data_IF_927228817524
#
_entry.id   IF_927228817524
#
_cell.length_a   1.000
_cell.length_b   1.000
_cell.length_c   1.000
_cell.angle_alpha   90.00
_cell.angle_beta   90.00
_cell.angle_gamma   90.00
#
_symmetry.space_group_name_H-M   'P 1'
#
loop_
_entity.id
_entity.type
_entity.pdbx_description
1 polymer ?
#
# COMPACT_ATOMS: atom_id res chain seq x y z
N UNK A 1 -6.34 36.07 -2.21
CA UNK A 1 -7.60 34.74 -2.46
C UNK A 1 -7.28 34.17 -3.76
N UNK A 2 -6.85 33.15 -4.22
CA UNK A 2 -6.26 32.79 -5.43
C UNK A 2 -6.44 31.07 -5.13
N UNK A 3 -7.77 31.08 -5.42
CA UNK A 3 -8.25 28.96 -5.30
C UNK A 3 -7.81 28.37 -6.86
N UNK A 4 -6.85 27.43 -6.45
CA UNK A 4 -6.32 26.58 -6.97
C UNK A 4 -7.17 25.26 -7.27
N UNK A 5 -7.83 25.64 -8.48
CA UNK A 5 -8.73 24.21 -8.89
C UNK A 5 -7.87 23.06 -9.43
N UNK A 6 -7.76 22.01 -8.73
CA UNK A 6 -6.98 21.16 -9.35
C UNK A 6 -7.68 20.15 -10.35
N UNK A 7 -7.74 20.65 -10.99
CA UNK A 7 -8.14 19.51 -12.39
C UNK A 7 -8.20 18.08 -12.10
N UNK A 8 -8.90 17.49 -12.17
CA UNK A 8 -8.76 15.82 -11.74
C UNK A 8 -9.49 15.53 -12.95
N UNK A 9 -8.70 15.49 -13.64
CA UNK A 9 -8.68 14.59 -15.16
C UNK A 9 -8.60 13.37 -15.00
N UNK A 10 -9.89 12.34 -14.87
CA UNK A 10 -9.72 10.96 -15.00
C UNK A 10 -8.88 10.88 -15.89
N UNK A 11 -8.10 9.89 -15.65
CA UNK A 11 -7.62 8.53 -16.53
C UNK A 11 -8.38 7.14 -16.62
N UNK A 12 -9.46 7.13 -17.91
CA UNK A 12 -10.24 6.13 -18.16
C UNK A 12 -9.66 5.16 -19.42
N UNK A 13 -8.84 3.93 -19.11
CA UNK A 13 -8.56 3.08 -20.28
C UNK A 13 -7.08 2.26 -20.57
N UNK A 14 -7.22 1.57 -19.70
CA UNK A 14 -5.71 0.08 -19.70
C UNK A 14 -4.92 0.13 -18.00
N UNK A 15 -6.12 0.34 -17.07
CA UNK A 15 -5.52 -0.24 -15.84
C UNK A 15 -5.45 -1.69 -15.53
N UNK A 16 -4.23 -1.62 -15.86
CA UNK A 16 -3.79 -3.19 -15.41
C UNK A 16 -3.38 -2.63 -13.93
N UNK A 17 -4.05 -4.18 -12.89
CA UNK A 17 -4.55 -3.36 -11.33
C UNK A 17 -4.93 -4.76 -10.83
N UNK A 18 -4.70 -4.16 -9.77
CA UNK A 18 -5.97 -5.23 -8.37
C UNK A 18 -7.24 -4.91 -8.45
N UNK A 19 -7.34 -3.64 -9.26
CA UNK A 19 -8.49 -3.11 -8.64
C UNK A 19 -9.53 -3.19 -9.49
N UNK A 20 -11.20 -3.59 -9.18
CA UNK A 20 -11.51 -4.40 -10.15
C UNK A 20 -13.01 -2.73 -10.28
N UNK A 21 -13.42 -2.42 -11.26
CA UNK A 21 -13.90 -0.99 -11.01
C UNK A 21 -15.17 -1.61 -11.51
N UNK A 22 -15.87 -2.64 -12.04
CA UNK A 22 -17.26 -2.93 -12.21
C UNK A 22 -17.63 -3.43 -10.98
N UNK A 23 -16.93 -3.85 -10.23
CA UNK A 23 -17.41 -4.40 -8.98
C UNK A 23 -18.14 -3.61 -8.18
N UNK A 24 -19.22 -3.85 -7.68
CA UNK A 24 -20.24 -3.00 -6.82
C UNK A 24 -18.53 -2.79 -5.23
N UNK A 25 -18.71 -1.77 -4.67
CA UNK A 25 -18.55 -1.67 -3.46
C UNK A 25 -19.49 -1.05 -2.17
N UNK A 26 -19.88 -1.76 -1.26
CA UNK A 26 -20.34 -1.81 -0.31
C UNK A 26 -20.32 -0.26 0.46
N UNK A 27 -19.10 0.02 0.39
CA UNK A 27 -19.00 1.53 1.47
C UNK A 27 -18.48 1.26 2.77
N UNK A 28 -18.65 -0.28 3.14
CA UNK A 28 -18.49 -0.57 4.31
C UNK A 28 -16.75 -0.86 5.49
N UNK A 29 -15.77 -0.50 4.70
CA UNK A 29 -14.90 -0.68 4.94
C UNK A 29 -14.41 0.73 5.40
N UNK A 30 -14.07 0.72 6.69
CA UNK A 30 -13.44 2.31 7.44
C UNK A 30 -12.08 1.79 7.87
N UNK A 31 -11.19 2.67 8.15
CA UNK A 31 -10.12 2.23 9.05
C UNK A 31 -10.72 2.08 10.58
N UNK A 32 -9.89 1.24 11.18
CA UNK A 32 -10.20 0.75 12.66
C UNK A 32 -8.58 1.52 13.62
N UNK A 33 -8.71 1.81 14.28
CA UNK A 33 -7.05 2.13 15.00
C UNK A 33 -7.07 0.94 16.06
N UNK A 34 -6.04 0.03 15.84
CA UNK A 34 -6.02 -1.33 16.50
C UNK A 34 -4.34 -1.03 17.20
N UNK A 35 -4.68 -2.22 18.48
CA UNK A 35 -2.86 -2.14 18.91
C UNK A 35 -2.32 -3.10 18.09
N UNK A 36 -1.01 -3.28 18.26
CA UNK A 36 -0.30 -3.79 17.74
C UNK A 36 -0.34 -5.38 17.89
N UNK A 37 -0.59 -5.72 18.90
CA UNK A 37 -0.60 -6.92 19.23
C UNK A 37 -2.30 -8.06 18.81
N UNK A 38 -2.64 -7.01 17.98
CA UNK A 38 -4.03 -7.65 17.36
C UNK A 38 -3.62 -7.52 15.78
N UNK A 39 -2.83 -7.17 15.18
CA UNK A 39 -2.29 -7.01 13.81
C UNK A 39 -2.16 -9.05 13.70
N UNK A 40 -2.98 -9.49 12.21
CA UNK A 40 -2.88 -10.37 11.60
C UNK A 40 -2.06 -10.55 10.15
N UNK A 41 -1.54 -11.50 9.63
CA UNK A 41 -1.34 -11.82 8.81
C UNK A 41 -2.60 -11.57 7.78
N UNK A 42 -2.40 -10.56 6.72
CA UNK A 42 -3.76 -10.51 5.85
C UNK A 42 -4.38 -9.06 6.01
N UNK A 43 -4.07 -8.34 7.37
CA UNK A 43 -4.60 -6.55 7.56
C UNK A 43 -3.72 -5.91 7.07
N UNK A 44 -4.62 -5.13 6.60
CA UNK A 44 -4.48 -3.61 5.80
C UNK A 44 -3.64 -2.82 6.53
N UNK A 45 -2.58 -2.05 6.61
CA UNK A 45 -2.56 -1.19 7.48
C UNK A 45 -2.44 0.14 6.97
N UNK A 46 -3.05 1.20 6.87
CA UNK A 46 -2.85 2.74 6.72
C UNK A 46 -1.77 3.29 8.10
N UNK A 47 -0.76 3.60 7.55
CA UNK A 47 0.27 4.07 8.13
C UNK A 47 0.08 5.92 7.56
N UNK A 48 -0.11 6.51 9.00
CA UNK A 48 0.65 8.47 8.70
C UNK A 48 2.32 8.41 8.86
N UNK A 49 2.69 10.14 8.19
CA UNK A 49 3.60 10.71 8.12
C UNK A 49 4.48 10.10 10.22
N UNK A 50 5.55 10.08 10.64
CA UNK A 50 5.96 9.64 11.65
C UNK A 50 5.53 8.55 12.11
N UNK A 51 4.94 7.40 12.27
CA UNK A 51 4.19 6.92 12.71
C UNK A 51 5.28 5.17 12.52
N UNK A 52 5.17 4.94 13.70
CA UNK A 52 6.52 3.43 13.74
C UNK A 52 5.57 2.15 12.87
N UNK A 53 6.34 1.64 11.90
CA UNK A 53 5.81 0.45 11.33
C UNK A 53 5.47 -1.08 12.24
N UNK A 54 4.48 -1.02 12.70
CA UNK A 54 4.62 -2.28 13.21
C UNK A 54 4.69 -4.00 12.91
N UNK A 55 5.47 -4.34 12.30
CA UNK A 55 5.44 -5.58 11.76
C UNK A 55 5.91 -5.34 10.06
N UNK A 56 6.14 -6.54 10.17
CA UNK A 56 6.82 -6.73 8.43
C UNK A 56 5.71 -6.25 7.10
N UNK A 57 6.03 -5.33 6.64
CA UNK A 57 5.02 -5.15 5.80
C UNK A 57 5.21 -5.10 4.23
N UNK A 58 4.47 -4.99 3.51
CA UNK A 58 4.72 -4.77 1.69
C UNK A 58 3.78 -3.39 1.42
N UNK A 59 4.70 -2.35 0.63
CA UNK A 59 4.14 -1.38 0.44
C UNK A 59 3.15 -1.57 -0.45
N UNK A 60 1.77 -1.27 -0.40
CA UNK A 60 0.71 -1.62 -1.37
C UNK A 60 0.31 0.26 -2.18
N UNK A 61 0.52 0.69 -1.62
CA UNK A 61 0.17 2.29 -2.21
C UNK A 61 0.59 3.50 -1.18
N UNK A 62 0.47 4.55 -1.45
CA UNK A 62 1.53 5.86 -1.16
C UNK A 62 0.68 7.14 -1.74
N UNK A 63 0.78 7.82 -0.52
CA UNK A 63 -0.15 9.56 -1.10
C UNK A 63 0.78 9.46 -2.30
N UNK A 64 2.13 9.55 -1.96
CA UNK A 64 2.84 10.14 -3.19
C UNK A 64 2.22 9.35 -4.57
N UNK A 65 1.71 10.24 -6.05
CA UNK A 65 1.67 9.63 -6.91
C UNK A 65 2.23 8.75 -7.80
N UNK A 66 3.93 8.65 -7.57
CA UNK A 66 4.96 8.08 -8.34
C UNK A 66 5.00 6.43 -7.17
N UNK A 67 4.17 6.51 -6.26
CA UNK A 67 4.45 5.07 -5.23
C UNK A 67 5.46 5.16 -4.20
N UNK A 68 6.13 6.53 -4.05
CA UNK A 68 7.43 6.35 -3.41
C UNK A 68 6.89 6.49 -1.82
N UNK A 69 8.07 6.38 -0.90
CA UNK A 69 7.64 6.36 0.28
C UNK A 69 9.03 6.71 0.88
N UNK A 70 9.33 7.04 1.89
CA UNK A 70 10.54 7.00 3.00
C UNK A 70 10.54 6.39 4.36
N UNK A 71 11.42 5.44 4.40
CA UNK A 71 12.15 5.18 5.82
C UNK A 71 13.15 5.23 6.42
N UNK A 72 12.94 5.53 8.00
CA UNK A 72 14.39 5.91 8.98
C UNK A 72 14.31 4.77 9.52
N UNK A 73 15.95 3.92 9.23
CA UNK A 73 16.02 2.39 9.97
C UNK A 73 17.42 2.84 10.73
N UNK A 74 17.10 3.96 11.46
CA UNK A 74 18.44 4.32 12.47
C UNK A 74 18.21 3.42 13.44
N UNK A 75 17.19 2.73 13.97
CA UNK A 75 17.06 1.72 15.15
C UNK A 75 17.39 0.38 14.85
N UNK A 76 17.12 0.23 13.45
CA UNK A 76 17.72 -1.07 13.37
C UNK A 76 19.07 -1.11 12.72
N UNK A 77 19.94 -0.25 12.11
CA UNK A 77 20.99 -0.24 11.37
C UNK A 77 21.99 0.43 11.76
N UNK A 78 21.31 1.89 12.58
CA UNK A 78 21.69 3.16 12.78
C UNK A 78 22.16 4.06 11.83
N UNK A 79 21.79 3.97 10.56
CA UNK A 79 21.62 4.75 9.03
C UNK A 79 20.63 5.63 9.81
N UNK A 80 21.41 7.09 9.01
CA UNK A 80 20.76 8.28 9.35
C UNK A 80 19.79 8.61 7.88
N UNK A 81 20.01 8.16 6.80
CA UNK A 81 19.83 8.16 5.98
C UNK A 81 18.13 7.51 5.27
N UNK A 82 17.30 8.31 4.64
CA UNK A 82 15.93 8.30 4.69
C UNK A 82 16.23 7.16 3.24
N UNK A 83 15.68 5.72 3.58
CA UNK A 83 15.72 4.77 2.56
C UNK A 83 14.33 4.86 1.70
N UNK A 84 14.46 4.92 0.59
CA UNK A 84 13.63 5.19 -0.43
C UNK A 84 12.66 3.85 -0.48
N UNK A 85 11.33 3.41 -0.70
CA UNK A 85 10.43 2.15 -1.22
C UNK A 85 9.55 2.54 -1.98
N UNK A 86 9.20 1.56 -3.21
CA UNK A 86 8.70 1.75 -3.74
C UNK A 86 7.30 1.13 -3.59
N UNK A 87 5.95 1.49 -4.16
CA UNK A 87 4.60 0.70 -3.86
C UNK A 87 4.57 -0.13 -5.34
N UNK A 88 3.98 -1.19 -4.96
CA UNK A 88 3.78 -2.39 -5.98
C UNK A 88 3.00 -1.74 -7.20
N UNK A 89 3.51 -1.88 -8.49
CA UNK A 89 3.05 -0.48 -9.42
C UNK A 89 1.59 -0.94 -9.70
N UNK A 90 0.86 -2.87 -9.30
CA UNK A 90 -0.53 -2.90 -9.68
C UNK A 90 -1.36 -2.61 -8.49
N UNK A 91 -0.99 -2.27 -7.27
CA UNK A 91 -2.00 -1.65 -6.34
C UNK A 91 -1.30 -0.29 -6.05
N UNK A 92 -1.02 0.72 -6.95
CA UNK A 92 -1.06 1.68 -6.61
C UNK A 92 -2.27 2.81 -7.09
N UNK A 93 -3.15 2.01 -7.82
CA UNK A 93 -4.56 3.01 -7.94
C UNK A 93 -5.59 2.83 -6.77
N UNK A 94 -5.06 2.08 -5.60
CA UNK A 94 -5.48 2.29 -4.40
C UNK A 94 -5.35 3.25 -3.59
N UNK A 95 -6.72 4.17 -3.41
CA UNK A 95 -6.55 5.63 -2.74
C UNK A 95 -7.99 5.61 -1.88
N UNK A 96 -8.70 4.75 -1.29
CA UNK A 96 -10.00 5.02 -1.28
C UNK A 96 -10.18 3.91 -0.37
N UNK A 97 -10.75 3.37 0.79
CA UNK A 97 -11.56 1.85 1.24
C UNK A 97 -12.46 1.39 -0.03
N UNK A 98 -12.72 2.06 -0.59
CA UNK A 98 -14.06 1.84 -1.94
C UNK A 98 -13.17 0.84 -2.98
N UNK A 99 -11.54 1.35 -3.04
CA UNK A 99 -11.00 0.30 -3.99
C UNK A 99 -10.38 -0.72 -3.35
N UNK A 100 -10.32 -0.74 -1.82
CA UNK A 100 -9.89 -1.74 -0.85
C UNK A 100 -11.02 -2.43 -1.12
N UNK A 101 -12.00 -2.64 -1.33
CA UNK A 101 -12.99 -3.03 -1.15
C UNK A 101 -13.24 -4.05 -2.73
N UNK A 102 -12.77 -3.36 -4.12
CA UNK A 102 -12.91 -3.96 -5.34
C UNK A 102 -11.96 -4.27 -5.44
N UNK A 103 -10.82 -4.71 -4.75
CA UNK A 103 -9.05 -4.90 -4.68
C UNK A 103 -9.14 -6.49 -4.53
N UNK A 104 -8.80 -7.37 -5.28
CA UNK A 104 -8.48 -8.79 -5.17
C UNK A 104 -6.81 -9.19 -5.54
N UNK A 105 -5.83 -9.72 -4.66
CA UNK A 105 -4.89 -10.58 -5.10
C UNK A 105 -4.60 -11.57 -3.62
N UNK A 106 -3.30 -12.15 -3.53
CA UNK A 106 -2.96 -12.55 -2.85
C UNK A 106 -1.09 -12.21 -3.34
N UNK A 107 -0.50 -12.62 -1.91
CA UNK A 107 0.82 -12.37 -1.55
C UNK A 107 1.74 -13.55 -1.26
N UNK A 108 2.55 -14.24 -2.30
CA UNK A 108 3.26 -15.41 -2.13
C UNK A 108 4.42 -14.58 -1.48
N UNK A 109 5.06 -15.14 -0.46
CA UNK A 109 6.52 -14.39 0.12
C UNK A 109 7.10 -15.75 0.58
N UNK A 110 8.64 -15.17 0.70
CA UNK A 110 8.99 -16.26 0.69
C UNK A 110 9.17 -16.67 2.32
N UNK A 111 9.79 -18.13 2.76
CA UNK A 111 10.11 -17.96 4.20
C UNK A 111 10.86 -17.29 5.04
N UNK A 112 10.10 -16.61 6.21
CA UNK A 112 11.00 -15.92 7.59
C UNK A 112 12.51 -16.03 7.26
N UNK A 113 13.76 -14.81 7.14
CA UNK A 113 15.02 -14.98 7.77
C UNK A 113 15.68 -13.77 7.74
N UNK A 114 16.96 -13.84 8.80
CA UNK A 114 17.40 -12.91 9.07
C UNK A 114 17.84 -11.38 8.46
N UNK A 115 18.05 -12.32 7.10
CA UNK A 115 18.70 -11.42 6.49
C UNK A 115 17.96 -9.92 6.10
N UNK A 116 18.60 -8.34 6.56
CA UNK A 116 17.46 -7.39 6.85
C UNK A 116 17.35 -6.12 5.31
N UNK A 117 18.43 -7.23 4.24
CA UNK A 117 18.40 -6.24 3.07
C UNK A 117 17.61 -7.16 1.91
N UNK A 118 17.66 -8.47 2.02
CA UNK A 118 16.59 -9.24 0.97
C UNK A 118 15.07 -9.44 1.28
N UNK A 119 14.16 -9.75 0.70
CA UNK A 119 12.92 -9.83 0.46
C UNK A 119 12.60 -10.31 -1.16
N UNK A 120 12.23 -11.59 -1.15
CA UNK A 120 11.56 -11.93 -2.15
C UNK A 120 10.03 -12.30 -1.98
N UNK A 121 9.04 -12.05 -2.77
CA UNK A 121 7.31 -12.34 -2.62
C UNK A 121 7.25 -12.12 -4.08
N UNK A 122 5.95 -12.60 -4.31
CA UNK A 122 5.25 -12.34 -5.50
C UNK A 122 4.03 -11.56 -5.03
N UNK A 123 3.47 -10.73 -5.63
CA UNK A 123 1.84 -10.28 -5.54
C UNK A 123 1.00 -11.00 -7.23
N UNK A 124 0.31 -11.45 -6.78
CA UNK A 124 -0.50 -12.28 -7.82
C UNK A 124 -2.04 -11.72 -7.63
N UNK A 125 -2.69 -11.32 -8.70
CA UNK A 125 -4.03 -10.89 -8.99
C UNK A 125 -4.52 -11.26 -10.18
N UNK A 126 -5.91 -11.46 -10.48
CA UNK A 126 -6.36 -11.48 -11.75
C UNK A 126 -7.01 -10.15 -12.43
N UNK A 127 -6.24 -9.28 -13.48
CA UNK A 127 -6.39 -8.44 -14.14
C UNK A 127 -8.25 -8.47 -14.34
N UNK A 128 -9.17 -7.51 -14.13
CA UNK A 128 -10.38 -7.40 -14.23
C UNK A 128 -11.06 -6.70 -15.65
N UNK A 129 -10.77 -6.53 -16.53
CA UNK A 129 -9.91 -6.45 -18.04
C UNK A 129 -11.20 -7.26 -18.28
#
# INVERSE_FOLDING_TARGET
MSTYSVNTQLQPKGSTGVVDWKRHANGTAVWERTLWKKLEVGDIVLLHDNEQVPADIVVLATSDPDGMCYLETKNLDGETNLKPRKSVKATMGISSEEDLERSSFYLDSEPSHQNLYLYHGVLRYEDPV
#
